data_IF_646012436703
#
_entry.id   IF_646012436703
#
_cell.length_a   1.000
_cell.length_b   1.000
_cell.length_c   1.000
_cell.angle_alpha   90.00
_cell.angle_beta   90.00
_cell.angle_gamma   90.00
#
_symmetry.space_group_name_H-M   'P 1'
#
loop_
_entity.id
_entity.type
_entity.pdbx_description
1 polymer ?
#
# COMPACT_ATOMS: atom_id res chain seq x y z
N UNK A 1 22.74 20.01 -2.78
CA UNK A 1 22.54 19.00 -3.33
C UNK A 1 21.10 19.49 -4.42
N UNK A 2 21.80 19.03 -5.98
CA UNK A 2 20.30 19.30 -6.97
C UNK A 2 18.94 18.17 -6.51
N UNK A 3 17.93 18.10 -6.27
CA UNK A 3 17.18 17.88 -6.16
C UNK A 3 16.78 16.76 -7.24
N UNK A 4 17.13 15.64 -7.99
CA UNK A 4 16.53 14.76 -8.73
C UNK A 4 15.49 14.42 -9.11
N UNK A 5 14.59 14.78 -9.95
CA UNK A 5 13.37 14.95 -10.10
C UNK A 5 13.12 13.83 -10.43
N UNK A 6 11.74 12.63 -9.89
CA UNK A 6 11.01 11.52 -10.25
C UNK A 6 10.95 11.50 -11.76
N UNK A 7 10.93 12.19 -12.62
CA UNK A 7 10.49 12.03 -13.96
C UNK A 7 12.01 11.68 -14.18
N UNK A 8 12.71 10.75 -13.80
CA UNK A 8 14.05 10.57 -14.61
C UNK A 8 14.30 9.17 -13.96
N UNK A 9 13.13 8.63 -13.21
CA UNK A 9 13.21 7.59 -12.29
C UNK A 9 12.66 6.65 -13.66
N UNK A 10 13.14 5.71 -14.04
CA UNK A 10 12.70 4.49 -15.12
C UNK A 10 11.61 3.70 -14.73
N UNK A 11 10.15 3.56 -14.90
CA UNK A 11 9.51 2.10 -14.18
C UNK A 11 10.31 1.02 -14.66
N UNK A 12 10.91 0.67 -16.42
CA UNK A 12 11.31 -0.28 -16.26
C UNK A 12 12.36 -0.82 -15.72
N UNK A 13 12.96 0.19 -15.14
CA UNK A 13 14.29 -0.14 -13.94
C UNK A 13 13.58 -0.56 -12.63
N UNK A 14 12.58 -0.11 -12.26
CA UNK A 14 12.11 -0.70 -10.76
C UNK A 14 11.33 -1.97 -11.28
N UNK A 15 10.72 -2.09 -12.37
CA UNK A 15 10.02 -3.56 -12.32
C UNK A 15 11.32 -4.67 -12.55
N UNK A 16 12.18 -4.53 -13.25
CA UNK A 16 13.32 -5.47 -13.26
C UNK A 16 14.23 -5.53 -12.43
N UNK A 17 14.35 -4.28 -11.36
CA UNK A 17 14.86 -4.83 -10.12
C UNK A 17 13.94 -5.66 -8.63
N UNK A 18 12.98 -5.25 -9.12
CA UNK A 18 11.55 -6.24 -8.62
C UNK A 18 11.17 -7.43 -9.19
N UNK A 19 11.56 -7.54 -9.96
CA UNK A 19 12.01 -9.25 -10.63
C UNK A 19 12.82 -10.32 -10.50
N UNK A 20 13.88 -9.15 -10.47
CA UNK A 20 15.34 -9.72 -10.36
C UNK A 20 15.52 -10.40 -8.91
N UNK A 21 14.89 -9.38 -8.28
CA UNK A 21 15.54 -9.59 -6.64
C UNK A 21 14.21 -10.23 -5.70
N UNK A 22 13.25 -10.34 -6.47
CA UNK A 22 12.28 -11.29 -6.09
C UNK A 22 11.22 -10.21 -5.06
N UNK A 23 11.02 -8.90 -5.95
CA UNK A 23 10.24 -8.20 -5.02
C UNK A 23 8.51 -8.46 -5.64
N UNK A 24 8.40 -8.88 -6.94
CA UNK A 24 7.01 -8.99 -7.53
C UNK A 24 7.16 -10.09 -8.85
N UNK A 25 6.18 -11.18 -9.15
CA UNK A 25 6.65 -11.57 -9.84
C UNK A 25 4.89 -11.46 -10.85
N UNK A 26 4.77 -11.69 -12.19
CA UNK A 26 3.74 -11.63 -12.86
C UNK A 26 3.23 -13.15 -12.33
N UNK A 27 1.70 -12.88 -12.12
CA UNK A 27 0.82 -14.24 -11.72
C UNK A 27 1.23 -15.32 -13.12
N UNK A 28 1.36 -16.44 -12.00
CA UNK A 28 1.02 -17.49 -13.52
C UNK A 28 1.83 -17.47 -14.58
N UNK A 29 2.77 -16.92 -14.22
CA UNK A 29 4.09 -16.98 -15.60
C UNK A 29 4.21 -18.00 -16.58
N UNK A 30 4.55 -18.93 -16.19
CA UNK A 30 4.59 -20.28 -16.90
C UNK A 30 3.32 -21.06 -17.63
N UNK A 31 2.29 -19.92 -17.23
CA UNK A 31 0.70 -20.16 -17.92
C UNK A 31 0.81 -19.17 -19.22
N UNK A 32 1.84 -18.34 -19.01
CA UNK A 32 1.17 -16.93 -19.79
C UNK A 32 1.24 -15.67 -19.25
N UNK A 33 0.10 -16.27 -17.72
CA UNK A 33 0.18 -14.97 -17.17
C UNK A 33 -1.59 -14.65 -17.01
N UNK A 34 -2.49 -13.93 -16.39
CA UNK A 34 -3.54 -13.75 -16.97
C UNK A 34 -3.31 -11.58 -17.53
N UNK A 35 -2.53 -10.86 -17.49
CA UNK A 35 -2.35 -9.74 -17.37
C UNK A 35 -2.77 -8.96 -15.97
N UNK A 36 -1.71 -8.26 -15.59
CA UNK A 36 -2.75 -7.23 -14.40
C UNK A 36 -2.32 -7.60 -13.24
N UNK A 37 -2.05 -9.34 -13.33
CA UNK A 37 -2.18 -9.89 -11.57
C UNK A 37 -0.74 -10.23 -11.31
N UNK A 38 0.03 -10.30 -10.02
CA UNK A 38 1.00 -10.53 -9.38
C UNK A 38 1.27 -11.15 -8.44
N UNK A 39 2.30 -11.58 -8.01
CA UNK A 39 3.00 -12.78 -6.89
C UNK A 39 3.95 -12.03 -6.31
N UNK A 40 3.32 -11.38 -4.62
CA UNK A 40 4.61 -11.37 -4.23
C UNK A 40 5.96 -12.04 -3.95
N UNK A 41 6.90 -11.95 -4.25
CA UNK A 41 8.39 -12.64 -3.78
C UNK A 41 8.70 -12.82 -2.56
N UNK A 42 9.77 -12.93 -2.13
CA UNK A 42 10.18 -13.28 -0.50
C UNK A 42 10.49 -11.91 -0.11
N UNK A 43 10.86 -10.42 -1.20
CA UNK A 43 11.53 -9.33 -0.21
C UNK A 43 10.11 -8.95 -0.47
N UNK A 44 9.15 -8.91 -1.82
CA UNK A 44 7.80 -8.26 -1.68
C UNK A 44 6.80 -8.22 -0.89
N UNK A 45 7.07 -9.77 0.00
CA UNK A 45 5.87 -10.17 1.08
C UNK A 45 6.42 -9.25 2.53
N UNK A 46 8.00 -9.86 2.37
CA UNK A 46 8.14 -8.82 3.36
C UNK A 46 7.92 -7.02 3.65
N UNK A 47 8.04 -6.57 2.44
CA UNK A 47 7.83 -5.16 2.20
C UNK A 47 6.49 -4.69 2.49
N UNK A 48 5.75 -5.48 1.93
CA UNK A 48 3.72 -5.22 1.88
C UNK A 48 3.51 -5.56 3.49
N UNK A 49 3.93 -6.78 3.98
CA UNK A 49 3.49 -7.08 5.36
C UNK A 49 3.96 -5.80 6.25
N UNK A 50 5.63 -5.44 5.73
CA UNK A 50 6.25 -4.44 7.53
C UNK A 50 4.91 -2.99 6.80
N UNK A 51 4.80 -2.75 5.56
CA UNK A 51 3.98 -1.80 5.12
C UNK A 51 2.71 -1.56 6.11
N UNK A 52 2.03 -2.21 6.09
CA UNK A 52 0.69 -3.16 6.41
C UNK A 52 0.69 -2.87 8.12
N UNK A 53 2.01 -3.08 8.81
CA UNK A 53 2.53 -3.50 10.20
C UNK A 53 2.50 -2.17 11.19
N UNK A 54 3.17 -1.07 9.68
CA UNK A 54 3.20 0.59 10.16
C UNK A 54 2.07 0.94 10.03
N UNK A 55 1.03 0.70 9.15
CA UNK A 55 0.04 1.18 8.79
C UNK A 55 -1.06 0.87 10.21
N UNK A 56 -1.02 -0.50 10.55
CA UNK A 56 -1.52 -0.78 11.65
C UNK A 56 -1.53 -0.27 12.93
N UNK A 57 0.10 0.04 12.85
CA UNK A 57 0.17 0.63 14.62
C UNK A 57 -0.05 1.85 14.82
N UNK A 58 0.09 3.16 13.68
CA UNK A 58 -0.09 3.54 13.51
C UNK A 58 -1.82 4.04 13.87
N UNK A 59 -2.11 3.20 13.34
CA UNK A 59 -3.63 3.38 13.10
C UNK A 59 -4.52 2.97 13.87
N UNK A 60 -4.25 1.57 14.93
CA UNK A 60 -4.80 1.38 16.12
C UNK A 60 -3.80 0.79 17.53
N UNK A 61 -2.48 0.52 17.37
CA UNK A 61 -1.74 0.23 18.05
C UNK A 61 -1.42 1.78 19.24
N UNK A 62 -1.15 2.95 18.52
CA UNK A 62 -0.76 3.97 18.85
C UNK A 62 -1.70 4.92 19.26
N UNK A 63 -2.99 4.19 19.01
CA UNK A 63 -4.21 5.05 19.50
C UNK A 63 -5.23 4.55 20.46
N UNK A 64 -6.05 4.79 21.39
CA UNK A 64 -6.98 4.59 22.19
C UNK A 64 -8.30 4.99 21.59
N UNK A 65 -8.06 5.50 20.22
CA UNK A 65 -9.98 5.51 19.89
C UNK A 65 -9.84 4.85 18.39
N UNK A 66 -9.21 4.10 18.20
CA UNK A 66 -8.94 3.33 17.31
C UNK A 66 -9.03 1.67 17.46
N UNK A 67 -10.27 1.01 16.53
CA UNK A 67 -10.08 -0.99 16.84
C UNK A 67 -9.66 -1.40 15.35
N UNK A 68 -9.54 -2.41 15.89
CA UNK A 68 -9.61 -3.22 14.80
C UNK A 68 -10.78 -4.36 14.04
N UNK A 69 -11.33 -4.88 13.16
CA UNK A 69 -11.96 -5.71 12.36
C UNK A 69 -11.52 -6.57 11.11
N UNK A 70 -12.02 -7.39 10.87
CA UNK A 70 -11.33 -8.36 10.08
C UNK A 70 -12.79 -8.94 9.23
N UNK A 71 -13.52 -8.32 8.53
CA UNK A 71 -15.37 -8.58 7.93
C UNK A 71 -14.61 -9.96 6.99
N UNK A 72 -15.63 -10.69 6.41
CA UNK A 72 -16.05 -11.70 6.02
C UNK A 72 -15.49 -10.66 3.55
N UNK A 73 -15.23 -11.44 3.08
CA UNK A 73 -14.90 -11.04 1.73
C UNK A 73 -16.35 -11.34 0.73
N UNK A 74 -16.71 -12.57 1.04
CA UNK A 74 -18.40 -12.52 0.75
C UNK A 74 -19.04 -12.18 2.00
N UNK A 75 -20.05 -11.68 0.98
CA UNK A 75 -20.87 -10.86 2.55
C UNK A 75 -22.49 -10.89 1.89
N UNK A 76 -23.72 -10.84 2.36
CA UNK A 76 -24.83 -10.80 1.60
C UNK A 76 -25.47 -10.09 0.57
N UNK A 77 -25.62 -10.16 -0.83
CA UNK A 77 -25.65 -9.66 -1.52
C UNK A 77 -26.58 -8.30 -1.34
N UNK A 78 -27.50 -8.11 -0.37
CA UNK A 78 -27.96 -6.79 0.10
C UNK A 78 -26.81 -5.86 1.16
N UNK A 79 -26.17 -6.29 0.88
CA UNK A 79 -25.08 -4.44 1.40
C UNK A 79 -24.71 -4.42 0.18
N UNK A 80 -24.35 -5.03 -1.24
CA UNK A 80 -24.51 -4.25 -2.25
C UNK A 80 -25.10 -3.51 -2.88
N UNK A 81 -26.43 -4.06 -2.62
CA UNK A 81 -27.69 -3.16 -3.18
C UNK A 81 -28.12 -1.80 -2.09
N UNK A 82 -27.95 -1.98 -0.99
CA UNK A 82 -28.05 -1.14 0.28
C UNK A 82 -26.56 -0.05 -0.03
N UNK A 83 -25.53 -0.22 -0.42
CA UNK A 83 -24.31 0.83 -0.47
C UNK A 83 -24.62 1.11 -1.76
N UNK A 84 -25.52 0.73 -2.68
CA UNK A 84 -25.55 1.36 -4.69
C UNK A 84 -24.38 0.44 -5.07
N UNK A 85 -23.54 -0.15 -5.14
CA UNK A 85 -22.48 -0.96 -5.64
C UNK A 85 -22.85 -1.73 -6.52
N UNK A 86 -23.77 -2.42 -6.15
CA UNK A 86 -24.66 -3.76 -7.75
C UNK A 86 -25.00 -2.59 -8.57
N UNK A 87 -25.74 -1.41 -8.58
CA UNK A 87 -25.96 -0.58 -9.54
C UNK A 87 -25.21 0.13 -9.87
N UNK A 88 -24.55 0.57 -9.27
CA UNK A 88 -23.81 2.45 -9.18
C UNK A 88 -22.44 2.45 -9.83
N UNK A 89 -21.64 1.09 -9.41
CA UNK A 89 -19.99 0.70 -9.45
C UNK A 89 -19.75 0.30 -10.80
N UNK A 90 -19.48 1.76 -11.34
CA UNK A 90 -19.55 0.96 -13.10
C UNK A 90 -18.89 2.18 -13.53
N UNK A 91 -17.88 2.00 -14.67
CA UNK A 91 -16.83 2.29 -15.60
C UNK A 91 -17.66 2.57 -16.88
N UNK A 92 -17.24 3.66 -17.66
CA UNK A 92 -17.71 3.82 -19.33
C UNK A 92 -16.89 2.59 -20.17
N UNK A 93 -17.16 1.53 -20.61
CA UNK A 93 -16.36 0.97 -21.46
C UNK A 93 -16.79 1.02 -22.99
N UNK A 94 -15.51 1.46 -23.80
CA UNK A 94 -15.61 1.82 -25.16
C UNK A 94 -14.78 0.46 -25.83
N UNK A 95 -14.96 -0.69 -27.10
CA UNK A 95 -14.40 -1.56 -27.12
C UNK A 95 -13.58 -1.21 -28.97
N UNK A 96 -12.27 -1.59 -28.80
CA UNK A 96 -12.11 -1.11 -30.18
C UNK A 96 -12.28 -2.74 -31.35
N UNK A 97 -13.02 -1.98 -32.17
CA UNK A 97 -13.71 -2.99 -33.47
C UNK A 97 -12.70 -3.71 -34.31
N UNK A 98 -11.18 -3.22 -34.08
CA UNK A 98 -10.14 -3.87 -35.35
C UNK A 98 -9.59 -4.59 -34.47
N UNK A 99 -8.62 -3.69 -33.01
CA UNK A 99 -7.72 -4.87 -31.89
C UNK A 99 -8.21 -5.45 -31.05
N UNK A 100 -9.51 -5.12 -30.62
CA UNK A 100 -10.53 -5.80 -29.71
C UNK A 100 -10.05 -5.42 -28.44
N UNK A 101 -9.32 -4.54 -28.16
CA UNK A 101 -8.99 -4.00 -26.93
C UNK A 101 -10.20 -2.65 -26.58
N UNK A 102 -9.74 -2.82 -24.93
CA UNK A 102 -11.02 -2.21 -24.37
C UNK A 102 -10.41 -0.62 -23.48
N UNK A 103 -11.11 0.42 -23.38
CA UNK A 103 -11.06 1.50 -22.84
C UNK A 103 -11.50 1.91 -22.06
N UNK A 104 -11.21 2.48 -21.72
CA UNK A 104 -12.25 3.45 -20.18
C UNK A 104 -12.67 4.93 -21.18
N UNK A 105 -13.94 5.47 -21.67
CA UNK A 105 -14.00 6.71 -22.60
C UNK A 105 -13.98 7.89 -21.52
N UNK A 106 -13.64 7.76 -20.17
CA UNK A 106 -13.40 8.87 -19.49
C UNK A 106 -12.00 9.20 -19.55
N UNK A 107 -10.94 8.60 -19.28
CA UNK A 107 -9.52 8.51 -19.07
C UNK A 107 -9.35 8.84 -21.06
N UNK A 108 -9.70 8.45 -21.65
CA UNK A 108 -9.33 8.57 -23.11
C UNK A 108 -9.82 10.23 -23.69
N UNK A 109 -11.12 11.09 -22.78
CA UNK A 109 -11.58 12.00 -22.94
C UNK A 109 -10.84 13.14 -21.92
N UNK A 110 -10.45 12.75 -20.99
CA UNK A 110 -9.36 13.22 -20.26
C UNK A 110 -7.97 13.40 -20.70
N UNK A 111 -6.97 12.30 -21.37
CA UNK A 111 -6.00 12.46 -22.10
C UNK A 111 -6.23 13.22 -23.40
N UNK A 112 -7.58 14.15 -23.75
CA UNK A 112 -7.63 14.84 -24.93
C UNK A 112 -7.49 16.05 -24.52
N UNK A 113 -7.44 16.31 -22.80
CA UNK A 113 -8.53 17.57 -22.07
C UNK A 113 -9.82 18.18 -21.99
N UNK A 114 -10.59 16.83 -22.40
CA UNK A 114 -12.39 16.45 -22.63
C UNK A 114 -12.98 16.42 -21.20
N UNK A 115 -13.72 17.10 -20.90
CA UNK A 115 -14.53 16.94 -19.61
C UNK A 115 -15.91 16.00 -19.79
N UNK A 116 -16.46 16.03 -21.54
CA UNK A 116 -17.68 15.15 -21.49
C UNK A 116 -17.76 14.61 -23.16
N UNK A 117 -18.35 13.70 -23.05
CA UNK A 117 -18.26 12.67 -24.58
C UNK A 117 -19.25 13.29 -25.58
N UNK A 118 -20.29 14.44 -25.44
CA UNK A 118 -21.13 14.59 -26.18
C UNK A 118 -20.19 15.22 -27.41
N UNK A 119 -20.99 14.20 -28.58
CA UNK A 119 -19.98 14.90 -29.78
C UNK A 119 -18.81 14.69 -30.45
N UNK A 120 -17.96 13.46 -29.52
CA UNK A 120 -17.04 13.48 -29.75
C UNK A 120 -16.71 12.07 -29.73
N UNK A 121 -15.92 12.13 -31.20
CA UNK A 121 -15.25 10.15 -31.28
C UNK A 121 -14.41 9.90 -30.93
N UNK A 122 -14.45 9.11 -30.29
CA UNK A 122 -13.19 8.61 -29.45
C UNK A 122 -12.70 7.73 -30.89
N UNK A 123 -11.39 7.58 -30.64
CA UNK A 123 -10.48 6.79 -31.25
C UNK A 123 -9.48 5.89 -30.77
N UNK A 124 -9.25 4.44 -31.29
CA UNK A 124 -8.46 3.71 -30.84
C UNK A 124 -6.63 4.54 -30.58
N UNK A 125 -6.29 4.16 -29.04
CA UNK A 125 -5.24 4.59 -29.06
C UNK A 125 -3.76 4.00 -29.78
N UNK A 126 -3.76 2.48 -30.36
CA UNK A 126 -3.31 2.22 -31.02
C UNK A 126 -3.11 1.62 -32.70
N UNK A 127 -4.76 1.51 -33.05
CA UNK A 127 -4.42 1.79 -34.49
C UNK A 127 -5.37 2.63 -35.08
N UNK A 128 -5.91 3.95 -34.13
CA UNK A 128 -6.92 4.78 -35.03
C UNK A 128 -8.00 4.48 -35.28
N UNK A 129 -8.58 3.38 -35.31
CA UNK A 129 -9.97 3.03 -35.06
C UNK A 129 -10.95 3.92 -34.13
N UNK A 130 -12.26 3.78 -35.30
CA UNK A 130 -13.29 4.62 -34.26
C UNK A 130 -13.71 3.18 -33.26
N UNK A 131 -13.82 4.10 -31.56
CA UNK A 131 -14.81 3.15 -31.06
C UNK A 131 -15.71 2.81 -30.72
N UNK A 132 -16.07 1.69 -30.09
CA UNK A 132 -18.03 1.85 -29.76
C UNK A 132 -18.43 2.85 -29.29
N UNK A 133 -19.37 2.87 -29.13
CA UNK A 133 -20.41 3.61 -27.99
C UNK A 133 -20.14 3.21 -26.87
N UNK A 134 -20.05 4.80 -25.31
CA UNK A 134 -20.00 3.84 -24.60
C UNK A 134 -20.88 2.94 -23.83
N UNK A 135 -20.90 1.93 -23.14
CA UNK A 135 -21.88 1.28 -22.05
C UNK A 135 -21.03 1.02 -20.73
N UNK A 136 -21.67 1.53 -19.88
CA UNK A 136 -21.56 1.06 -18.20
C UNK A 136 -21.76 -0.05 -18.31
N UNK A 137 -20.11 -0.77 -17.38
CA UNK A 137 -19.72 -1.89 -16.90
C UNK A 137 -19.58 -1.84 -15.67
N UNK A 138 -19.58 -2.52 -14.38
CA UNK A 138 -20.11 -3.00 -13.52
C UNK A 138 -18.54 -3.41 -13.05
N UNK A 139 -17.95 -3.50 -12.34
CA UNK A 139 -16.48 -3.62 -11.38
C UNK A 139 -16.42 -4.65 -10.51
N UNK A 140 -17.63 -5.20 -10.28
CA UNK A 140 -18.05 -6.60 -9.12
C UNK A 140 -17.40 -7.50 -10.05
N UNK A 141 -16.55 -8.06 -8.86
CA UNK A 141 -16.63 -9.39 -10.06
C UNK A 141 -17.51 -10.37 -9.19
N UNK A 142 -18.53 -11.02 -10.09
CA UNK A 142 -19.73 -12.16 -9.78
C UNK A 142 -19.42 -13.72 -9.31
N UNK A 143 -19.52 -14.06 -8.29
CA UNK A 143 -19.51 -15.44 -8.01
C UNK A 143 -21.11 -16.19 -7.78
N UNK A 144 -20.92 -17.39 -7.26
CA UNK A 144 -22.21 -18.47 -6.86
C UNK A 144 -21.72 -19.07 -5.42
N UNK A 145 -22.79 -19.44 -4.30
CA UNK A 145 -22.00 -19.68 -3.50
C UNK A 145 -23.37 -21.08 -3.29
N UNK A 146 -22.32 -22.03 -2.94
CA UNK A 146 -23.41 -23.56 -2.94
C UNK A 146 -22.89 -23.93 -4.47
N UNK A 147 -23.98 -25.77 -4.69
CA UNK A 147 -23.33 -26.43 -5.78
C UNK A 147 -24.00 -26.01 -7.43
N UNK A 148 -25.42 -25.19 -6.93
CA UNK A 148 -26.73 -24.47 -7.87
C UNK A 148 -25.98 -22.95 -8.39
N UNK A 149 -26.05 -22.75 -9.93
CA UNK A 149 -25.36 -21.50 -10.01
C UNK A 149 -26.48 -20.97 -10.97
N UNK A 150 -27.64 -20.61 -9.95
CA UNK A 150 -28.82 -20.02 -10.09
C UNK A 150 -28.62 -18.63 -9.85
N UNK A 151 -29.51 -17.72 -9.46
CA UNK A 151 -29.65 -16.12 -9.60
C UNK A 151 -29.92 -15.91 -8.18
N UNK A 152 -30.35 -17.11 -7.15
CA UNK A 152 -30.25 -16.91 -5.72
C UNK A 152 -29.45 -17.35 -5.18
N UNK A 153 -28.13 -18.04 -5.62
CA UNK A 153 -26.84 -18.25 -5.26
C UNK A 153 -25.61 -17.06 -5.50
N UNK A 154 -26.52 -16.41 -6.91
CA UNK A 154 -25.13 -15.23 -6.58
C UNK A 154 -24.52 -14.36 -5.72
N UNK A 155 -23.39 -14.33 -5.44
CA UNK A 155 -22.93 -13.05 -4.62
C UNK A 155 -21.45 -12.65 -5.40
N UNK A 156 -21.21 -11.52 -5.04
CA UNK A 156 -19.80 -10.66 -5.40
C UNK A 156 -18.72 -10.75 -4.53
N UNK A 157 -17.74 -10.46 -5.04
CA UNK A 157 -16.21 -10.44 -3.92
C UNK A 157 -16.06 -8.78 -3.75
N UNK A 158 -15.90 -9.17 -2.14
CA UNK A 158 -16.10 -6.86 -2.35
C UNK A 158 -15.15 -6.58 -2.93
N UNK A 159 -15.69 -5.31 -3.54
CA UNK A 159 -14.85 -3.65 -4.05
C UNK A 159 -13.92 -2.83 -2.81
N UNK A 160 -14.10 -2.95 -1.86
CA UNK A 160 -13.98 -2.06 -0.81
C UNK A 160 -13.93 -2.91 0.80
N UNK A 161 -13.56 -3.02 1.70
CA UNK A 161 -13.52 -2.99 3.02
C UNK A 161 -14.12 -2.45 3.74
N UNK A 162 -15.02 -0.99 3.28
CA UNK A 162 -15.84 -0.25 4.55
C UNK A 162 -17.41 -0.86 4.57
N UNK A 163 -17.86 -1.21 3.57
CA UNK A 163 -19.04 -2.05 3.66
C UNK A 163 -18.84 -2.72 4.76
N UNK A 164 -18.26 -4.12 5.12
CA UNK A 164 -18.26 -4.46 6.00
C UNK A 164 -17.52 -3.78 7.68
N UNK A 165 -17.00 -2.92 7.77
CA UNK A 165 -17.23 -1.99 8.96
C UNK A 165 -18.42 -1.54 9.15
N UNK A 166 -18.80 -0.77 8.25
CA UNK A 166 -20.38 -0.35 8.68
C UNK A 166 -21.45 -1.13 8.97
N UNK A 167 -21.51 -2.76 9.01
CA UNK A 167 -22.65 -3.46 8.94
C UNK A 167 -22.11 -4.16 9.76
N UNK A 168 -20.82 -4.00 10.74
CA UNK A 168 -20.57 -4.63 12.25
C UNK A 168 -20.31 -2.96 12.94
N UNK A 169 -20.75 -2.01 13.01
CA UNK A 169 -21.04 -0.67 13.46
C UNK A 169 -21.75 -1.38 15.21
N UNK A 170 -22.66 -1.36 15.00
CA UNK A 170 -23.14 -1.79 16.34
C UNK A 170 -22.33 -3.04 17.01
N UNK A 171 -22.08 -4.26 16.54
CA UNK A 171 -21.50 -5.12 17.10
C UNK A 171 -20.13 -4.61 17.38
N UNK A 172 -19.82 -3.63 17.43
CA UNK A 172 -18.13 -3.13 17.33
C UNK A 172 -18.46 -2.15 18.93
N UNK A 173 -19.16 -1.60 19.05
CA UNK A 173 -19.90 -0.40 20.09
C UNK A 173 -19.94 -1.77 21.34
N UNK A 174 -20.96 -2.52 20.92
CA UNK A 174 -21.43 -3.40 21.84
C UNK A 174 -20.32 -4.03 22.41
N UNK A 175 -19.54 -4.86 21.66
CA UNK A 175 -18.74 -5.85 22.22
C UNK A 175 -17.55 -4.32 22.93
N UNK A 176 -16.73 -3.48 22.29
CA UNK A 176 -15.35 -2.79 22.71
C UNK A 176 -15.92 -1.60 24.00
N UNK A 177 -17.55 -1.12 23.75
CA UNK A 177 -17.89 -0.13 24.57
C UNK A 177 -17.46 1.54 24.67
N UNK A 178 -16.88 1.15 22.62
CA UNK A 178 -16.40 2.47 22.61
C UNK A 178 -16.72 3.87 22.35
N UNK A 179 -17.16 4.94 22.51
CA UNK A 179 -17.70 6.45 22.26
C UNK A 179 -17.48 6.65 21.08
N UNK A 180 -18.27 7.68 20.62
CA UNK A 180 -18.18 8.49 19.43
C UNK A 180 -17.13 9.64 20.07
N UNK A 181 -16.31 10.04 19.34
CA UNK A 181 -15.43 10.07 17.99
C UNK A 181 -14.52 8.28 18.39
N UNK A 182 -14.97 7.52 17.67
CA UNK A 182 -13.94 6.08 17.10
C UNK A 182 -14.07 5.57 15.99
N UNK A 183 -12.61 5.06 15.73
CA UNK A 183 -12.87 4.02 14.13
C UNK A 183 -12.27 2.86 15.03
N UNK A 184 -12.96 2.23 12.94
CA UNK A 184 -12.72 0.58 12.79
C UNK A 184 -11.30 0.54 11.79
N UNK A 185 -10.99 -0.11 11.97
CA UNK A 185 -9.62 -0.26 11.34
C UNK A 185 -9.65 -1.38 10.60
N UNK A 186 -9.48 -2.00 9.21
CA UNK A 186 -9.53 -3.21 8.92
C UNK A 186 -8.26 -2.88 7.18
N UNK A 187 -7.74 -4.31 7.76
CA UNK A 187 -6.54 -4.23 6.02
C UNK A 187 -7.57 -5.99 5.83
N UNK A 188 -7.89 -5.88 4.23
CA UNK A 188 -7.90 -6.52 3.39
C UNK A 188 -8.28 -6.85 2.37
N UNK A 189 -8.65 -8.03 1.76
CA UNK A 189 -8.39 -8.08 -0.04
C UNK A 189 -9.66 -7.58 -0.45
N UNK A 190 -9.53 -6.95 -1.53
CA UNK A 190 -10.77 -6.40 -2.39
C UNK A 190 -10.05 -6.58 -3.86
N UNK A 191 -11.77 -6.66 -4.60
CA UNK A 191 -11.87 -7.11 -5.66
C UNK A 191 -12.61 -6.54 -7.24
N UNK A 192 -11.76 -5.27 -8.14
CA UNK A 192 -12.45 -5.03 -8.95
C UNK A 192 -12.05 -5.21 -10.32
N UNK A 193 -12.99 -5.65 -10.97
CA UNK A 193 -13.16 -6.13 -12.25
C UNK A 193 -12.70 -4.78 -13.82
N UNK A 194 -11.07 -4.42 -13.15
CA UNK A 194 -10.70 -2.97 -14.06
C UNK A 194 -10.54 -3.45 -15.36
N UNK A 195 -11.64 -2.40 -15.87
CA UNK A 195 -11.35 -2.36 -17.67
C UNK A 195 -10.02 -2.05 -18.10
N UNK A 196 -8.62 -1.50 -17.48
CA UNK A 196 -8.01 -0.90 -18.39
C UNK A 196 -6.40 -1.08 -16.30
N UNK A 197 -6.44 -2.06 -15.98
CA UNK A 197 -5.25 -2.23 -15.09
C UNK A 197 -4.00 -2.19 -15.81
N UNK A 198 -3.19 -1.70 -14.94
CA UNK A 198 -1.71 -1.55 -15.08
C UNK A 198 -0.81 -0.80 -14.48
N UNK A 199 0.15 -0.14 -14.96
CA UNK A 199 1.32 0.66 -14.38
C UNK A 199 1.66 -0.62 -13.15
N UNK A 200 2.13 -1.50 -13.38
CA UNK A 200 2.72 -2.25 -12.62
C UNK A 200 1.79 -2.75 -11.43
N UNK A 201 1.94 -2.69 -10.31
CA UNK A 201 1.34 -2.75 -8.99
C UNK A 201 0.46 -2.04 -8.73
N UNK A 202 0.20 -0.81 -9.53
CA UNK A 202 -0.64 0.29 -9.21
C UNK A 202 -2.11 0.30 -9.09
N UNK A 203 -2.53 -0.66 -10.60
CA UNK A 203 -3.67 -0.71 -10.68
C UNK A 203 -4.28 -2.38 -10.88
N UNK A 204 -4.35 -2.93 -10.28
CA UNK A 204 -4.93 -4.70 -10.41
C UNK A 204 -5.85 -4.69 -9.90
N UNK A 205 -6.66 -6.12 -10.28
CA UNK A 205 -7.98 -6.49 -10.29
C UNK A 205 -8.35 -7.38 -9.01
N UNK A 206 -7.27 -7.74 -8.05
CA UNK A 206 -7.18 -7.87 -6.57
C UNK A 206 -6.13 -7.03 -5.81
N UNK A 207 -6.23 -6.42 -4.95
CA UNK A 207 -5.43 -5.77 -4.46
C UNK A 207 -5.59 -6.10 -2.75
N UNK A 208 -5.21 -5.20 -2.10
CA UNK A 208 -5.30 -5.42 -0.24
C UNK A 208 -5.45 -3.39 0.00
N UNK A 209 -6.62 -3.33 0.27
CA UNK A 209 -6.95 -2.26 1.21
C UNK A 209 -6.30 -2.31 2.53
N UNK A 210 -6.07 -0.89 3.19
CA UNK A 210 -5.89 -0.64 4.38
C UNK A 210 -7.02 0.59 4.64
N UNK A 211 -7.81 0.19 5.49
CA UNK A 211 -8.86 1.33 5.72
C UNK A 211 -9.35 1.64 6.67
N UNK A 212 -9.81 2.83 7.23
CA UNK A 212 -10.62 2.78 8.42
C UNK A 212 -11.39 4.15 8.23
N UNK A 213 -12.54 3.85 8.93
CA UNK A 213 -13.74 4.22 9.15
C UNK A 213 -14.25 4.68 10.61
N UNK A 214 -13.70 6.45 10.45
CA UNK A 214 -13.84 7.24 12.00
C UNK A 214 -15.08 8.07 11.87
N UNK A 215 -15.54 7.37 12.95
CA UNK A 215 -17.19 7.71 13.24
C UNK A 215 -17.36 9.47 14.11
N UNK A 216 -17.78 10.09 13.59
CA UNK A 216 -17.56 11.27 14.60
C UNK A 216 -19.49 11.42 14.79
N UNK A 217 -19.51 12.67 15.71
CA UNK A 217 -20.55 13.69 15.65
C UNK A 217 -20.67 14.25 14.85
N UNK A 218 -22.20 14.82 14.51
CA UNK A 218 -22.61 15.38 13.46
C UNK A 218 -22.71 16.97 13.58
N UNK A 219 -21.23 17.95 12.88
CA UNK A 219 -21.16 18.71 12.87
C UNK A 219 -19.54 19.06 13.24
N UNK A 220 -18.81 17.90 13.94
CA UNK A 220 -17.67 18.12 14.26
C UNK A 220 -16.47 17.02 12.71
N UNK A 221 -17.58 16.97 12.18
CA UNK A 221 -17.01 15.96 10.97
C UNK A 221 -16.05 17.34 10.02
N UNK A 222 -15.89 18.02 9.99
CA UNK A 222 -14.96 19.46 9.26
C UNK A 222 -13.75 19.04 9.96
N UNK A 223 -13.70 19.33 11.25
CA UNK A 223 -12.65 19.72 11.92
C UNK A 223 -11.59 17.76 12.22
N UNK A 224 -12.57 16.92 12.24
CA UNK A 224 -11.84 15.44 12.18
C UNK A 224 -11.15 15.00 10.43
N UNK A 225 -12.44 15.67 9.52
CA UNK A 225 -11.48 15.16 8.28
C UNK A 225 -10.16 16.20 7.92
N UNK A 226 -9.95 17.41 8.48
CA UNK A 226 -8.97 18.29 8.12
C UNK A 226 -7.49 17.59 9.24
N UNK A 227 -8.39 17.01 10.42
CA UNK A 227 -7.01 16.49 11.12
C UNK A 227 -6.97 14.37 10.34
N UNK A 228 -7.77 13.99 9.96
CA UNK A 228 -7.30 12.82 8.95
C UNK A 228 -6.00 13.38 7.66
N UNK A 229 -6.16 14.44 7.06
CA UNK A 229 -5.76 14.60 5.72
C UNK A 229 -4.60 14.52 6.61
N UNK A 230 -4.12 15.94 7.45
CA UNK A 230 -2.98 16.05 8.12
C UNK A 230 -1.87 14.65 8.84
N UNK A 231 -2.94 13.96 9.46
CA UNK A 231 -1.93 12.76 9.77
C UNK A 231 -1.45 11.81 8.83
N UNK A 232 -2.59 11.45 8.24
CA UNK A 232 -2.02 11.06 6.41
C UNK A 232 -1.04 11.43 6.23
N UNK A 233 -0.87 12.41 5.56
CA UNK A 233 -0.11 13.21 4.98
C UNK A 233 1.76 13.05 5.95
N UNK A 234 1.58 12.75 7.48
CA UNK A 234 2.81 12.88 8.22
C UNK A 234 3.24 11.80 8.51
N UNK A 235 1.98 10.53 8.16
CA UNK A 235 2.45 9.68 8.16
C UNK A 235 3.27 9.20 6.82
N UNK A 236 3.02 9.21 5.46
CA UNK A 236 4.14 9.23 4.71
C UNK A 236 5.60 9.69 4.90
N UNK A 237 5.71 11.09 5.21
CA UNK A 237 6.65 11.81 5.63
C UNK A 237 7.83 10.78 6.57
N UNK A 238 7.17 10.73 7.75
CA UNK A 238 7.58 9.31 8.80
C UNK A 238 8.49 8.22 8.14
N UNK A 239 7.73 7.74 7.42
CA UNK A 239 8.40 6.62 6.68
C UNK A 239 9.60 7.03 5.39
N UNK A 240 9.89 8.11 5.55
CA UNK A 240 10.83 8.67 4.76
C UNK A 240 10.87 8.98 3.40
N UNK A 241 9.09 8.77 2.96
CA UNK A 241 8.81 9.62 1.69
C UNK A 241 9.18 11.00 1.38
N UNK A 242 9.34 11.21 0.41
CA UNK A 242 10.41 13.41 -0.04
C UNK A 242 9.03 13.59 -0.17
N UNK A 243 9.00 14.80 0.65
CA UNK A 243 8.27 16.11 0.92
C UNK A 243 7.79 16.73 -0.28
N UNK A 244 8.63 16.74 -1.61
CA UNK A 244 8.48 16.94 -2.79
C UNK A 244 7.97 16.05 -3.78
N UNK A 245 7.47 14.91 -3.62
CA UNK A 245 7.02 13.65 -4.31
C UNK A 245 5.37 13.82 -3.61
N UNK A 246 5.01 14.20 -2.51
CA UNK A 246 3.44 14.38 -1.98
C UNK A 246 2.89 15.65 -2.18
N UNK A 247 1.84 15.54 -2.05
CA UNK A 247 0.76 16.67 -2.40
C UNK A 247 -0.37 16.24 -1.97
N UNK A 248 -1.22 17.37 -1.91
CA UNK A 248 -2.42 17.06 -1.52
C UNK A 248 -3.61 17.73 -2.49
N UNK A 249 -4.54 17.05 -3.26
CA UNK A 249 -5.49 17.45 -3.85
C UNK A 249 -7.18 17.22 -3.36
N UNK A 250 -7.20 18.13 -3.25
CA UNK A 250 -8.70 18.28 -2.91
C UNK A 250 -10.00 17.60 -4.00
N UNK A 251 -11.05 17.33 -4.04
CA UNK A 251 -11.89 16.83 -4.96
C UNK A 251 -12.54 18.42 -5.71
N UNK A 252 -12.64 18.95 -6.47
CA UNK A 252 -13.90 19.14 -6.95
C UNK A 252 -15.85 18.75 -6.99
N UNK A 253 -16.89 19.51 -6.45
CA UNK A 253 -17.75 19.02 -6.44
C UNK A 253 -18.61 18.29 -7.32
N UNK A 254 -17.70 18.45 -8.43
CA UNK A 254 -18.24 17.07 -9.54
C UNK A 254 -18.04 15.90 -9.81
N UNK A 255 -16.60 16.26 -9.36
CA UNK A 255 -15.66 14.80 -8.93
C UNK A 255 -16.00 13.80 -7.46
N UNK A 256 -16.87 14.77 -6.68
CA UNK A 256 -17.48 13.89 -5.33
C UNK A 256 -18.53 12.59 -5.40
N UNK A 257 -18.01 11.56 -5.06
CA UNK A 257 -18.82 10.53 -4.89
C UNK A 257 -20.27 10.91 -4.39
N UNK A 258 -21.47 10.28 -4.97
CA UNK A 258 -22.73 10.85 -4.65
C UNK A 258 -22.72 10.36 -2.81
N UNK A 259 -22.06 9.87 -1.94
CA UNK A 259 -22.16 9.90 -0.99
C UNK A 259 -21.33 10.87 -0.02
N UNK A 260 -19.98 11.55 -1.09
CA UNK A 260 -18.67 12.27 -0.11
C UNK A 260 -19.85 13.63 -0.34
N UNK A 261 -19.12 14.27 1.01
CA UNK A 261 -19.24 15.72 1.18
C UNK A 261 -18.03 16.56 0.90
N UNK A 262 -16.92 15.77 0.78
CA UNK A 262 -15.60 16.22 0.78
C UNK A 262 -14.55 14.91 0.34
N UNK A 263 -13.87 15.14 -0.30
CA UNK A 263 -12.36 14.38 -0.69
C UNK A 263 -11.27 14.76 -0.92
N UNK A 264 -10.09 14.13 -0.35
CA UNK A 264 -8.62 15.10 -0.84
C UNK A 264 -7.78 13.70 -0.72
N UNK A 265 -7.31 13.33 -1.94
CA UNK A 265 -6.32 12.72 -2.01
C UNK A 265 -4.77 13.21 -1.15
N UNK A 266 -3.58 12.36 -0.80
CA UNK A 266 -2.77 12.42 -0.63
C UNK A 266 -2.07 11.63 -2.07
N UNK A 267 -1.57 12.45 -3.33
CA UNK A 267 -0.98 12.25 -4.07
C UNK A 267 0.56 11.86 -4.32
N UNK A 268 1.16 10.95 -4.74
CA UNK A 268 2.69 10.95 -5.02
C UNK A 268 2.63 10.81 -6.78
N UNK A 269 4.06 11.28 -6.71
CA UNK A 269 4.49 12.05 -8.19
C UNK A 269 5.34 10.57 -8.44
N UNK A 270 4.75 9.67 -8.92
CA UNK A 270 4.88 8.50 -10.08
C UNK A 270 5.43 8.83 -11.10
N UNK A 271 6.96 7.96 -11.43
CA UNK A 271 7.01 7.81 -13.19
C UNK A 271 6.23 8.64 -14.13
N UNK A 272 4.86 8.25 -14.15
CA UNK A 272 3.67 8.67 -14.79
C UNK A 272 3.22 9.68 -14.62
N UNK A 273 3.33 10.71 -13.45
CA UNK A 273 2.91 11.78 -12.65
C UNK A 273 2.02 11.57 -11.58
N UNK A 274 1.98 12.91 -11.57
CA UNK A 274 1.19 12.82 -9.76
C UNK A 274 -0.39 11.65 -10.08
N UNK A 275 -0.82 10.77 -9.31
CA UNK A 275 -1.80 9.98 -9.13
C UNK A 275 -1.91 9.84 -7.20
N UNK A 276 -3.15 9.73 -7.12
CA UNK A 276 -3.86 9.14 -5.98
C UNK A 276 -2.92 8.16 -5.55
N UNK A 277 -2.13 8.20 -4.08
CA UNK A 277 -1.83 7.26 -2.85
C UNK A 277 -2.83 6.40 -2.18
N UNK A 278 -3.56 7.87 -1.61
CA UNK A 278 -4.18 7.89 -0.39
C UNK A 278 -5.95 8.57 -0.80
N UNK A 279 -7.01 8.06 -0.67
CA UNK A 279 -7.88 8.85 -0.39
C UNK A 279 -8.22 9.25 0.95
N UNK A 280 -9.17 10.50 1.29
CA UNK A 280 -9.52 10.95 2.62
C UNK A 280 -10.86 11.38 2.33
N UNK A 281 -11.87 10.47 2.65
CA UNK A 281 -13.11 11.49 2.12
C UNK A 281 -14.20 11.25 3.33
N UNK A 282 -15.14 11.97 3.31
CA UNK A 282 -16.22 12.42 4.25
C UNK A 282 -17.19 12.09 3.71
N UNK A 283 -18.08 10.92 4.10
CA UNK A 283 -18.90 10.16 3.80
C UNK A 283 -20.19 10.68 4.43
N UNK A 284 -19.88 11.51 5.15
CA UNK A 284 -21.02 11.78 6.36
C UNK A 284 -22.21 10.39 6.98
N UNK A 285 -23.27 10.33 7.24
CA UNK A 285 -23.99 9.40 7.28
C UNK A 285 -24.45 7.93 6.49
N UNK A 286 -24.40 8.32 4.98
CA UNK A 286 -24.87 7.68 4.26
C UNK A 286 -24.79 6.57 4.35
N UNK A 287 -23.78 6.00 4.62
CA UNK A 287 -23.93 4.38 4.89
C UNK A 287 -24.59 3.44 5.63
N UNK A 288 -24.48 4.02 7.30
CA UNK A 288 -24.98 3.78 8.13
C UNK A 288 -26.78 3.88 7.83
N UNK A 289 -27.00 4.84 7.40
CA UNK A 289 -28.50 4.93 7.33
C UNK A 289 -29.28 4.35 6.33
N UNK A 290 -28.18 4.29 5.52
CA UNK A 290 -28.60 3.21 4.23
C UNK A 290 -28.87 1.74 4.38
N UNK A 291 -27.95 1.36 5.30
CA UNK A 291 -27.75 -0.07 6.01
C UNK A 291 -29.03 -0.24 6.74
N UNK A 292 -29.14 0.89 7.61
CA UNK A 292 -30.48 1.32 8.48
C UNK A 292 -31.85 1.01 7.50
N UNK A 293 -32.02 1.36 6.93
CA UNK A 293 -32.64 1.44 6.14
C UNK A 293 -33.27 0.62 4.81
N UNK A 294 -32.35 -0.17 4.66
CA UNK A 294 -32.29 -1.61 3.94
C UNK A 294 -32.39 -2.57 4.63
N UNK A 295 -32.20 -3.02 6.08
CA UNK A 295 -31.82 -3.80 7.06
C UNK A 295 -32.86 -4.16 7.90
N UNK A 296 -33.82 -2.76 8.44
CA UNK A 296 -34.26 -2.41 9.17
C UNK A 296 -33.67 -2.73 10.39
N UNK A 297 -32.38 -2.64 10.49
CA UNK A 297 -31.74 -2.69 11.75
C UNK A 297 -31.16 -1.41 12.22
N UNK A 298 -31.05 -1.15 13.64
CA UNK A 298 -30.91 0.45 14.12
C UNK A 298 -29.59 0.08 14.34
N UNK A 299 -28.79 1.44 13.83
CA UNK A 299 -27.55 1.87 13.34
C UNK A 299 -26.99 3.16 14.15
N UNK A 300 -28.23 3.95 14.49
CA UNK A 300 -28.22 5.15 14.93
C UNK A 300 -27.05 4.84 16.10
N UNK A 301 -25.98 5.39 16.95
CA UNK A 301 -25.27 5.47 17.93
C UNK A 301 -26.60 6.27 19.06
N UNK A 302 -26.73 5.95 20.28
CA UNK A 302 -26.98 6.57 21.48
C UNK A 302 -25.90 7.59 22.21
N UNK A 303 -26.12 8.57 21.88
CA UNK A 303 -24.71 9.33 23.17
C UNK A 303 -25.32 9.93 24.63
N UNK A 304 -25.26 9.09 25.65
CA UNK A 304 -25.82 9.10 26.67
C UNK A 304 -25.52 10.82 27.18
N UNK A 305 -24.68 11.32 27.07
CA UNK A 305 -24.20 12.77 27.67
C UNK A 305 -25.74 13.76 26.96
N UNK A 306 -25.67 13.60 25.47
CA UNK A 306 -26.59 14.46 25.29
C UNK A 306 -28.08 13.78 25.59
N UNK A 307 -28.61 12.40 25.64
CA UNK A 307 -29.42 11.63 25.62
C UNK A 307 -30.10 11.78 24.48
N UNK A 308 -29.59 11.66 23.26
CA UNK A 308 -29.62 12.09 21.57
C UNK A 308 -29.56 10.60 21.02
N UNK A 309 -30.28 9.72 20.27
CA UNK A 309 -29.95 8.57 19.07
C UNK A 309 -29.51 9.65 18.09
N UNK A 310 -28.48 9.72 16.78
CA UNK A 310 -28.19 10.16 15.49
C UNK A 310 -27.13 9.03 15.11
N UNK A 311 -27.15 8.72 13.61
CA UNK A 311 -26.00 8.42 12.74
C UNK A 311 -24.65 9.52 12.79
N UNK A 312 -23.68 8.46 13.65
CA UNK A 312 -22.20 9.22 13.43
C UNK A 312 -21.74 9.67 11.81
N UNK A 313 -21.46 11.05 11.90
CA UNK A 313 -20.72 11.24 10.11
C UNK A 313 -19.45 10.23 10.26
N UNK A 314 -19.01 9.91 8.66
CA UNK A 314 -17.78 9.13 8.53
C UNK A 314 -16.67 9.99 8.16
N UNK A 315 -15.15 10.01 8.61
CA UNK A 315 -13.87 10.31 7.82
C UNK A 315 -13.42 8.91 7.58
N UNK A 316 -12.73 8.54 6.19
CA UNK A 316 -12.44 7.38 5.11
C UNK A 316 -11.02 7.60 5.31
N UNK A 317 -10.11 7.51 5.91
CA UNK A 317 -8.58 7.43 5.24
C UNK A 317 -8.41 5.84 4.65
N UNK A 318 -8.54 5.97 3.49
CA UNK A 318 -8.37 4.70 2.02
C UNK A 318 -7.02 4.34 1.42
N UNK A 319 -5.92 4.11 1.87
CA UNK A 319 -4.86 2.94 1.35
C UNK A 319 -4.62 2.32 0.83
N UNK A 320 -4.55 2.04 -0.68
CA UNK A 320 -3.89 0.35 -1.06
C UNK A 320 -2.48 0.29 -0.91
N UNK A 321 -2.97 -1.29 0.03
CA UNK A 321 -1.61 -1.74 0.11
C UNK A 321 -0.54 -1.80 -0.84
N UNK A 322 -0.62 -2.09 -1.74
CA UNK A 322 0.30 -2.28 -2.91
C UNK A 322 0.33 -1.04 -3.65
N UNK A 323 -0.19 0.05 -3.65
CA UNK A 323 0.07 1.71 -4.13
C UNK A 323 1.24 2.08 -3.40
N UNK A 324 0.71 1.52 -1.57
CA UNK A 324 1.87 2.81 -0.93
C UNK A 324 3.30 1.49 -1.27
N UNK A 325 3.41 0.43 -1.16
CA UNK A 325 4.53 -0.36 -1.64
C UNK A 325 5.13 0.04 -2.63
N UNK A 326 4.65 0.79 -3.72
CA UNK A 326 5.19 0.60 -4.81
C UNK A 326 5.88 2.07 -4.79
N UNK A 327 4.69 2.93 -4.21
CA UNK A 327 5.91 4.50 -3.77
C UNK A 327 6.73 4.24 -3.13
N UNK A 328 6.90 3.29 -2.37
CA UNK A 328 7.99 3.06 -1.60
C UNK A 328 8.71 2.82 -1.98
N UNK A 329 8.67 1.64 -2.87
CA UNK A 329 9.60 1.36 -3.73
C UNK A 329 10.63 2.36 -4.76
N UNK A 330 9.80 3.16 -5.41
CA UNK A 330 10.15 3.78 -6.29
C UNK A 330 10.55 5.18 -5.62
N UNK A 331 10.34 5.63 -4.56
CA UNK A 331 10.52 6.57 -3.67
C UNK A 331 12.03 5.82 -3.04
N UNK A 332 12.40 5.21 -2.52
CA UNK A 332 13.78 4.19 -2.14
C UNK A 332 14.80 4.38 -3.12
N UNK A 333 14.35 4.19 -5.03
CA UNK A 333 15.57 3.74 -5.71
C UNK A 333 15.82 5.11 -6.13
N UNK A 334 17.56 4.92 -5.76
CA UNK A 334 18.61 5.78 -6.14
C UNK A 334 19.19 4.87 -6.73
N UNK A 335 19.88 5.63 -8.09
CA UNK A 335 21.29 5.36 -8.54
C UNK A 335 22.49 6.22 -8.48
N UNK A 336 23.30 5.44 -7.91
CA UNK A 336 24.54 6.39 -7.35
C UNK A 336 25.75 6.43 -7.89
N UNK A 337 26.50 7.26 -8.37
CA UNK A 337 28.13 7.27 -9.19
C UNK A 337 29.05 6.32 -7.84
N UNK A 338 29.59 5.44 -8.60
CA UNK A 338 30.77 4.24 -7.52
C UNK A 338 32.05 4.50 -8.23
N UNK A 339 32.79 5.37 -8.19
CA UNK A 339 34.20 4.30 -9.16
C UNK A 339 33.66 4.52 -10.75
N UNK A 340 33.74 3.46 -11.09
CA UNK A 340 33.40 3.50 -12.80
C UNK A 340 32.03 2.64 -12.88
N UNK A 341 31.50 2.28 -11.56
CA UNK A 341 30.29 1.86 -11.65
C UNK A 341 28.93 2.66 -11.09
N UNK A 342 27.92 2.12 -11.74
CA UNK A 342 26.57 2.78 -10.80
C UNK A 342 26.25 1.77 -9.82
N UNK A 343 26.21 1.99 -8.64
CA UNK A 343 25.32 1.80 -7.28
C UNK A 343 23.67 1.51 -7.41
N UNK A 344 23.10 0.80 -7.83
CA UNK A 344 21.84 0.57 -7.59
C UNK A 344 21.37 0.94 -5.81
N UNK A 345 20.51 1.28 -5.74
CA UNK A 345 20.43 1.64 -4.16
C UNK A 345 18.89 1.55 -3.60
N UNK A 346 18.15 0.53 -2.96
CA UNK A 346 16.79 0.92 -2.90
C UNK A 346 16.94 1.78 -0.73
N UNK A 347 16.59 2.59 -0.32
CA UNK A 347 17.21 3.90 0.41
C UNK A 347 15.49 3.18 1.64
N UNK A 348 15.46 2.47 1.64
CA UNK A 348 13.76 2.31 2.86
C UNK A 348 14.35 2.74 3.69
N UNK A 349 13.03 3.07 4.57
CA UNK A 349 13.12 3.37 5.80
C UNK A 349 13.03 2.21 6.57
N UNK A 350 13.68 1.83 7.90
CA UNK A 350 14.52 0.57 8.62
C UNK A 350 12.94 -0.21 8.63
N UNK A 351 11.94 0.25 9.23
CA UNK A 351 10.46 -0.23 9.53
C UNK A 351 9.98 -1.16 8.52
N UNK A 352 10.01 -0.48 7.42
CA UNK A 352 9.27 -1.10 6.42
C UNK A 352 10.56 -1.74 5.14
N UNK A 353 11.62 -1.90 5.47
CA UNK A 353 12.63 -2.68 4.66
C UNK A 353 12.63 -4.11 5.32
N UNK A 354 12.92 -4.78 4.08
CA UNK A 354 12.49 -6.35 4.48
C UNK A 354 13.40 -7.11 4.94
N UNK A 355 14.84 -6.99 5.12
CA UNK A 355 16.20 -7.40 5.43
C UNK A 355 16.33 -6.20 6.34
N UNK A 356 16.72 -5.86 7.34
CA UNK A 356 17.25 -4.75 8.87
C UNK A 356 18.47 -4.96 8.77
N UNK A 357 18.91 -6.46 8.71
CA UNK A 357 20.26 -6.33 8.81
C UNK A 357 21.25 -7.79 8.13
N UNK A 358 22.23 -7.77 7.35
CA UNK A 358 22.61 -8.68 6.51
C UNK A 358 24.14 -9.03 7.38
N UNK A 359 24.38 -10.37 7.37
CA UNK A 359 25.55 -10.99 8.15
C UNK A 359 26.05 -11.51 7.11
N UNK A 360 27.26 -10.86 6.70
CA UNK A 360 28.03 -11.45 5.75
C UNK A 360 29.74 -11.72 6.38
N UNK A 361 30.42 -13.12 6.12
CA UNK A 361 31.43 -13.23 6.34
C UNK A 361 32.45 -12.34 5.12
N UNK A 362 33.59 -12.43 5.56
CA UNK A 362 34.27 -11.58 4.69
C UNK A 362 34.92 -12.67 3.76
N UNK A 363 34.93 -14.04 3.73
CA UNK A 363 34.80 -14.69 2.78
C UNK A 363 34.53 -16.25 3.38
N UNK A 364 34.55 -17.24 1.85
CA UNK A 364 33.61 -18.53 2.83
C UNK A 364 34.74 -19.67 2.97
N UNK A 365 36.14 -18.81 4.16
CA UNK A 365 36.83 -19.62 4.72
C UNK A 365 36.15 -20.28 5.79
N UNK A 366 36.49 -21.26 6.28
CA UNK A 366 35.75 -22.50 7.05
C UNK A 366 36.40 -21.97 8.58
N UNK A 367 37.27 -21.10 8.41
CA UNK A 367 37.26 -20.18 10.34
C UNK A 367 36.25 -18.82 10.07
N UNK A 368 35.65 -18.59 9.56
CA UNK A 368 34.91 -17.13 9.62
C UNK A 368 33.29 -17.93 10.07
N UNK A 369 32.96 -18.78 9.01
CA UNK A 369 31.70 -19.39 8.85
C UNK A 369 31.12 -19.79 10.52
N UNK A 370 31.74 -20.39 11.64
CA UNK A 370 30.89 -20.28 12.44
C UNK A 370 30.99 -19.40 13.46
N UNK A 371 31.72 -18.42 13.24
CA UNK A 371 31.60 -16.57 13.73
C UNK A 371 30.35 -15.68 13.61
N UNK A 372 30.20 -16.25 11.91
CA UNK A 372 29.29 -15.33 11.23
C UNK A 372 27.86 -16.00 11.56
N UNK A 373 27.91 -17.31 11.55
CA UNK A 373 26.80 -18.14 11.86
C UNK A 373 25.94 -17.55 13.21
N UNK A 374 26.94 -17.66 14.11
CA UNK A 374 26.85 -17.27 15.55
C UNK A 374 26.16 -16.07 15.54
N UNK A 375 26.68 -14.63 15.04
CA UNK A 375 26.10 -13.71 15.38
C UNK A 375 24.66 -13.60 14.56
N UNK A 376 24.91 -14.22 13.01
CA UNK A 376 23.68 -14.49 12.47
C UNK A 376 22.28 -14.80 13.26
N UNK A 377 23.09 -15.72 14.12
CA UNK A 377 21.74 -16.36 15.19
C UNK A 377 21.08 -15.62 16.31
N UNK A 378 22.49 -14.86 16.98
CA UNK A 378 21.64 -14.08 17.75
C UNK A 378 21.18 -12.60 17.16
N UNK A 379 21.38 -12.19 16.14
CA UNK A 379 20.86 -10.73 15.33
C UNK A 379 19.15 -10.94 14.85
N UNK A 380 18.90 -12.24 14.34
CA UNK A 380 18.07 -12.97 13.78
C UNK A 380 16.38 -12.98 14.76
N UNK A 381 17.00 -13.06 16.04
CA UNK A 381 16.03 -13.22 17.47
C UNK A 381 15.09 -11.88 17.61
N UNK A 382 15.92 -10.96 17.15
CA UNK A 382 15.39 -9.35 17.30
C UNK A 382 15.25 -8.26 15.84
N UNK A 383 15.52 -9.04 14.84
CA UNK A 383 15.93 -8.10 13.34
C UNK A 383 14.94 -9.13 12.46
N UNK A 384 14.93 -8.80 11.43
CA UNK A 384 14.80 -9.00 10.01
C UNK A 384 16.00 -9.48 9.19
N UNK A 385 16.52 -10.35 9.35
CA UNK A 385 17.64 -10.72 8.96
C UNK A 385 18.21 -11.65 7.70
N UNK A 386 19.17 -10.91 7.38
CA UNK A 386 19.42 -12.24 6.05
C UNK A 386 21.02 -12.45 6.27
N UNK A 387 21.51 -13.96 5.52
CA UNK A 387 22.97 -14.45 5.57
C UNK A 387 23.26 -14.60 4.57
N UNK A 388 24.30 -13.97 4.15
CA UNK A 388 25.07 -14.47 2.73
C UNK A 388 26.29 -14.30 2.80
N UNK A 389 26.76 -15.72 2.15
CA UNK A 389 28.27 -16.02 1.88
C UNK A 389 28.56 -16.11 0.22
N UNK A 390 27.88 -15.57 -0.33
CA UNK A 390 27.58 -16.32 -1.60
C UNK A 390 28.88 -15.09 -2.86
N UNK A 391 29.69 -15.44 -3.17
CA UNK A 391 30.73 -14.66 -4.18
C UNK A 391 31.39 -13.66 -3.90
N UNK A 392 32.07 -12.59 -3.68
CA UNK A 392 33.17 -11.76 -3.07
C UNK A 392 31.94 -10.39 -2.43
N UNK A 393 33.13 -9.79 -1.24
CA UNK A 393 32.21 -9.15 -0.21
C UNK A 393 31.57 -8.26 -0.92
N UNK A 394 32.20 -7.39 -2.20
CA UNK A 394 31.74 -6.09 -2.66
C UNK A 394 30.17 -6.69 -3.36
N UNK A 395 30.32 -7.86 -4.18
CA UNK A 395 29.54 -8.23 -4.82
C UNK A 395 27.66 -8.36 -3.59
N UNK A 396 28.42 -8.64 -2.78
CA UNK A 396 27.50 -9.49 -1.36
C UNK A 396 26.92 -8.02 -0.90
N UNK A 397 27.89 -7.14 -0.94
CA UNK A 397 27.05 -5.60 -0.51
C UNK A 397 26.51 -4.84 -1.32
N UNK A 398 26.89 -5.08 -2.85
CA UNK A 398 25.43 -4.81 -4.25
C UNK A 398 24.41 -5.05 -3.90
N UNK A 399 24.31 -6.54 -3.60
CA UNK A 399 23.18 -7.34 -3.44
C UNK A 399 21.90 -6.65 -2.23
N UNK A 400 22.54 -6.31 -1.01
CA UNK A 400 22.00 -5.76 0.02
C UNK A 400 21.65 -4.43 -0.09
N UNK A 401 23.03 -3.76 -0.94
CA UNK A 401 22.44 -2.64 -0.71
C UNK A 401 20.85 -2.02 -1.84
N UNK A 402 20.65 -3.25 -3.19
CA UNK A 402 19.59 -3.18 -3.77
C UNK A 402 18.55 -3.87 -3.34
N UNK A 403 18.68 -4.13 -2.82
CA UNK A 403 17.35 -4.72 -1.90
C UNK A 403 16.85 -3.95 -0.33
N UNK A 404 17.86 -2.76 0.06
CA UNK A 404 17.58 -1.88 0.50
C UNK A 404 17.32 -2.42 2.19
N UNK A 405 18.60 -3.51 2.19
CA UNK A 405 18.75 -3.38 3.92
C UNK A 405 19.37 -2.28 4.20
N UNK A 406 19.41 -1.55 5.24
CA UNK A 406 19.98 -0.60 6.15
C UNK A 406 21.67 -0.66 6.96
N UNK A 407 21.78 -2.30 7.47
CA UNK A 407 22.93 -2.38 7.87
C UNK A 407 23.55 -3.66 7.34
N UNK A 408 25.01 -4.05 7.24
CA UNK A 408 25.63 -5.15 7.14
C UNK A 408 26.64 -5.28 7.96
N UNK A 409 26.61 -6.14 8.52
CA UNK A 409 27.27 -6.84 9.38
C UNK A 409 27.86 -7.57 9.36
N UNK A 410 29.88 -7.46 8.89
CA UNK A 410 30.70 -8.06 8.16
C UNK A 410 31.77 -8.80 9.51
N UNK A 411 31.85 -10.11 9.15
CA UNK A 411 32.29 -10.85 10.02
C UNK A 411 34.14 -11.18 9.41
N UNK A 412 34.94 -10.78 9.64
CA UNK A 412 36.43 -11.24 9.18
C UNK A 412 37.38 -11.90 9.92
N UNK A 413 39.12 -11.85 9.56
CA UNK A 413 39.65 -12.24 10.35
C UNK A 413 40.20 -12.06 11.76
N UNK A 414 39.97 -10.65 11.51
CA UNK A 414 40.42 -9.63 12.83
C UNK A 414 39.43 -9.95 14.26
N UNK A 415 37.92 -10.28 13.80
CA UNK A 415 36.79 -10.84 14.58
C UNK A 415 37.48 -12.46 15.14
N UNK A 416 38.23 -13.26 14.33
CA UNK A 416 38.08 -14.58 14.62
C UNK A 416 39.38 -14.51 15.56
N UNK A 417 40.47 -13.90 14.96
CA UNK A 417 41.95 -14.33 15.08
C UNK A 417 42.32 -12.73 16.41
N UNK A 418 41.39 -11.60 16.78
CA UNK A 418 42.40 -10.55 17.56
C UNK A 418 41.31 -10.01 18.54
N UNK A 419 40.20 -9.63 18.04
CA UNK A 419 39.60 -8.44 18.80
C UNK A 419 38.04 -8.78 19.14
N UNK A 420 37.49 -9.99 18.67
CA UNK A 420 36.23 -10.40 18.52
C UNK A 420 35.30 -9.45 18.16
N UNK A 421 35.12 -8.57 17.76
CA UNK A 421 34.90 -7.30 16.96
C UNK A 421 34.11 -7.36 15.63
N UNK A 422 32.92 -6.92 15.28
CA UNK A 422 32.58 -6.89 13.99
C UNK A 422 32.45 -5.71 13.02
N UNK A 423 32.51 -5.55 11.97
CA UNK A 423 32.13 -4.41 10.88
C UNK A 423 31.30 -4.03 10.66
N UNK A 424 30.10 -3.14 11.27
CA UNK A 424 28.66 -2.42 11.06
C UNK A 424 29.01 -1.27 9.63
N UNK A 425 28.07 -1.95 8.87
CA UNK A 425 28.23 -0.77 7.34
C UNK A 425 27.01 -0.46 7.05
N UNK A 426 27.00 1.22 7.54
CA UNK A 426 25.78 2.11 7.43
C UNK A 426 25.57 1.77 5.57
N UNK A 427 24.13 1.70 4.99
CA UNK A 427 23.93 1.54 3.44
C UNK A 427 24.01 3.11 2.60
N UNK A 428 23.46 4.05 3.23
CA UNK A 428 23.13 5.66 2.72
C UNK A 428 24.56 5.83 2.93
N UNK A 429 25.52 5.86 4.34
CA UNK A 429 26.71 6.53 4.13
C UNK A 429 28.06 5.52 3.85
N UNK A 430 27.71 4.70 3.32
CA UNK A 430 28.90 3.66 3.14
C UNK A 430 29.71 3.95 4.50
N UNK A 431 29.44 4.23 5.57
CA UNK A 431 30.29 4.58 6.24
C UNK A 431 30.52 3.32 7.62
N UNK A 432 31.89 2.83 7.89
CA UNK A 432 31.93 1.63 8.58
C UNK A 432 32.13 1.66 10.32
N UNK A 433 32.10 1.21 11.48
CA UNK A 433 32.51 1.36 12.63
C UNK A 433 32.67 -0.17 12.67
N UNK A 434 33.57 -0.38 13.88
CA UNK A 434 33.90 -1.46 14.38
C UNK A 434 33.20 -1.73 15.92
N UNK A 435 32.44 -3.06 16.13
CA UNK A 435 31.96 -3.15 17.15
C UNK A 435 31.94 -4.63 18.21
N UNK A 436 32.53 -4.83 19.41
CA UNK A 436 32.75 -6.09 19.91
C UNK A 436 31.17 -6.71 19.54
N UNK A 437 31.31 -7.87 19.32
CA UNK A 437 30.36 -8.73 18.78
C UNK A 437 29.23 -9.11 20.29
N UNK A 438 29.33 -8.96 21.31
CA UNK A 438 28.94 -8.60 22.24
C UNK A 438 27.76 -7.50 22.56
N UNK A 439 28.29 -6.55 21.75
CA UNK A 439 27.62 -5.30 21.71
C UNK A 439 26.65 -5.28 20.21
N UNK A 440 26.65 -5.89 19.47
CA UNK A 440 26.42 -5.95 17.98
C UNK A 440 25.08 -5.69 17.70
N UNK A 441 23.82 -5.94 18.55
CA UNK A 441 22.09 -5.86 18.61
C UNK A 441 22.30 -4.83 18.95
N UNK A 442 22.68 -4.03 20.07
CA UNK A 442 22.69 -2.70 20.15
C UNK A 442 22.67 -1.77 19.24
N UNK A 443 23.79 -1.94 18.95
CA UNK A 443 24.96 -1.23 18.14
C UNK A 443 23.98 -0.78 16.39
N UNK A 444 23.08 -2.44 16.05
CA UNK A 444 22.43 -2.44 15.22
C UNK A 444 20.94 -1.47 15.54
N UNK A 445 20.74 -2.09 17.03
CA UNK A 445 19.62 -1.54 17.27
C UNK A 445 19.67 0.26 16.90
N UNK A 446 20.43 1.07 17.69
CA UNK A 446 21.05 2.20 17.37
C UNK A 446 21.17 2.74 15.95
N UNK A 447 21.87 2.59 15.20
CA UNK A 447 22.09 2.38 13.97
C UNK A 447 20.74 1.87 12.90
N UNK A 448 19.46 1.40 13.44
CA UNK A 448 18.52 1.57 12.47
C UNK A 448 17.30 2.61 13.54
N UNK A 449 17.91 2.83 14.76
CA UNK A 449 16.80 4.04 14.85
C UNK A 449 17.51 5.58 13.69
N UNK A 450 18.80 5.76 13.98
CA UNK A 450 19.38 7.10 13.70
C UNK A 450 19.00 6.64 12.31
N UNK A 451 19.06 6.08 11.73
CA UNK A 451 18.41 6.09 9.51
C UNK A 451 16.83 6.45 9.50
N UNK A 452 16.06 5.77 10.63
CA UNK A 452 14.77 6.39 11.17
C UNK A 452 14.35 7.62 11.03
N UNK A 453 15.01 8.18 11.71
CA UNK A 453 15.36 9.64 12.46
C UNK A 453 15.68 10.72 11.24
N UNK A 454 15.05 10.69 9.96
CA UNK A 454 15.07 11.26 8.79
C UNK A 454 15.05 12.92 9.76
N UNK A 455 15.17 13.73 10.10
CA UNK A 455 14.84 15.18 10.27
C UNK A 455 14.94 16.08 9.09
#
# INVERSE_FOLDING_TARGET
>A
MTSRHLTEVDMTKIVSLAKRRGFVFPSSEIYGGIGSTWDYGPLGVELKRNVKEAWWRSMVYERDDVVGLDSAIIQSPEVWVASGHAAGFTDPLVECPTCHKRYRADHLLEAMGLKAAEGVVLKCPDDGAVLSEPRMFNLMFETYVGPVRDSAAKVWLRPETAQGIFINFDNVIVATRKKVPFGIAQIGKSFRNEITPGNFIFRTREFEQMEMEFFVKPGEDDAWYDYWIKTRLQWFLDLGVREENLRLRAHEEQELAHYAKGATDVEYLFPWGWSELEGIANRTDFDLSAHEAASGQKLKYFDQELNEHYWPYVIEPALGADRAALALLVDAYEEEPDKDEVRVVLKFHPDIAPVQVAVLPLSRKAELLPKAQEVHAALRRQFRTQYDDAQSIGRRYRRQDEIGTPLCVTVDFETVNADDAVTIRNRDTMAQVRVPTAEVADAVREGLRGMGSRV
#
